data_IF_572083456809
#
_entry.id   IF_572083456809
#
_cell.length_a   1.000
_cell.length_b   1.000
_cell.length_c   1.000
_cell.angle_alpha   90.00
_cell.angle_beta   90.00
_cell.angle_gamma   90.00
#
_symmetry.space_group_name_H-M   'P 1'
#
loop_
_entity.id
_entity.type
_entity.pdbx_description
1 polymer ?
#
# COMPACT_ATOMS: atom_id res chain seq x y z
N UNK A 1 -13.74 5.21 -7.59
CA UNK A 1 -12.31 6.02 -7.01
C UNK A 1 -11.25 5.53 -7.86
N UNK A 2 -10.69 6.10 -8.32
CA UNK A 2 -9.43 5.86 -9.09
C UNK A 2 -8.38 5.77 -8.16
N UNK A 3 -7.81 4.68 -7.77
CA UNK A 3 -6.22 4.52 -7.12
C UNK A 3 -5.33 5.15 -8.06
N UNK A 4 -4.47 6.64 -7.71
CA UNK A 4 -3.78 6.86 -8.13
C UNK A 4 -2.32 6.02 -8.50
N UNK A 5 -1.73 6.14 -9.65
CA UNK A 5 -0.92 5.39 -10.31
C UNK A 5 0.16 4.63 -9.14
N UNK A 6 -0.01 3.59 -8.41
CA UNK A 6 0.54 2.76 -7.69
C UNK A 6 2.36 2.56 -7.67
N UNK A 7 2.88 3.73 -6.90
CA UNK A 7 4.01 3.59 -7.11
C UNK A 7 5.19 2.87 -7.07
N UNK A 8 4.41 1.33 -6.04
CA UNK A 8 4.82 0.23 -5.55
C UNK A 8 4.02 -0.85 -6.23
N UNK A 9 4.52 -2.16 -7.00
CA UNK A 9 3.71 -3.15 -7.21
C UNK A 9 3.59 -4.43 -6.55
N UNK A 10 2.52 -5.47 -6.21
CA UNK A 10 2.79 -6.28 -5.42
C UNK A 10 4.03 -7.03 -5.71
N UNK A 11 4.86 -7.31 -6.58
CA UNK A 11 5.77 -8.07 -6.68
C UNK A 11 7.16 -7.37 -6.08
N UNK A 12 7.25 -6.21 -6.45
CA UNK A 12 7.92 -5.02 -5.29
C UNK A 12 7.36 -5.28 -3.84
N UNK A 13 6.38 -5.15 -3.73
CA UNK A 13 5.78 -5.76 -1.80
C UNK A 13 6.71 -6.93 -1.77
N UNK A 14 6.16 -7.71 -2.37
CA UNK A 14 6.40 -9.21 -1.36
C UNK A 14 8.20 -9.10 -1.75
N UNK A 15 8.91 -8.43 -2.26
CA UNK A 15 10.51 -8.33 -1.90
C UNK A 15 10.77 -7.47 -0.74
N UNK A 16 9.92 -6.23 -0.60
CA UNK A 16 10.50 -5.79 0.77
C UNK A 16 10.04 -6.46 1.90
N UNK A 17 8.51 -6.98 2.02
CA UNK A 17 8.06 -7.47 3.15
C UNK A 17 8.98 -8.76 3.44
N UNK A 18 9.27 -9.75 2.28
CA UNK A 18 10.57 -10.76 2.93
C UNK A 18 11.72 -9.95 3.09
N UNK A 19 12.60 -8.84 2.93
CA UNK A 19 13.90 -7.84 2.95
C UNK A 19 13.23 -8.12 4.92
N UNK A 20 11.72 -7.97 5.25
CA UNK A 20 11.68 -7.74 6.79
C UNK A 20 11.36 -8.66 7.25
N UNK A 21 11.41 -10.08 6.72
CA UNK A 21 11.06 -11.30 7.78
C UNK A 21 9.71 -11.75 7.60
N UNK A 22 8.44 -11.15 6.25
CA UNK A 22 7.23 -11.28 6.59
C UNK A 22 6.99 -11.92 5.17
N UNK A 23 6.78 -13.22 4.96
CA UNK A 23 6.78 -14.20 3.85
C UNK A 23 5.25 -13.76 3.52
N UNK A 24 5.14 -13.39 2.58
CA UNK A 24 3.73 -13.22 1.89
C UNK A 24 4.20 -13.49 0.35
N UNK A 25 2.97 -14.23 -0.08
CA UNK A 25 2.56 -14.43 -1.72
C UNK A 25 2.11 -13.23 -2.49
N UNK A 26 1.84 -13.08 -3.77
CA UNK A 26 1.74 -11.76 -4.62
C UNK A 26 0.23 -11.44 -4.29
N UNK A 27 -0.44 -12.58 -4.11
CA UNK A 27 -2.01 -12.15 -3.49
C UNK A 27 -2.41 -11.08 -2.18
N UNK A 28 -1.48 -11.77 -1.44
CA UNK A 28 -0.97 -11.29 0.05
C UNK A 28 -0.45 -10.07 -0.04
N UNK A 29 0.41 -10.03 -0.66
CA UNK A 29 0.97 -8.89 -1.31
C UNK A 29 0.40 -7.80 -1.74
N UNK A 30 -0.37 -7.91 -2.60
CA UNK A 30 -1.44 -6.85 -2.96
C UNK A 30 -2.14 -6.44 -2.08
N UNK A 31 -2.95 -7.67 -1.41
CA UNK A 31 -4.27 -6.99 -0.21
C UNK A 31 -3.31 -6.14 1.17
N UNK A 32 -2.30 -6.58 1.34
CA UNK A 32 -1.47 -5.31 1.95
C UNK A 32 -1.67 -4.25 1.58
N UNK A 33 -0.54 -3.88 0.33
CA UNK A 33 -0.50 -3.00 -0.10
C UNK A 33 -1.77 -2.18 -0.93
N UNK A 34 -2.92 -3.06 -1.03
CA UNK A 34 -4.44 -2.20 -1.13
C UNK A 34 -4.73 -1.44 -0.14
N UNK A 35 -4.71 -2.25 1.32
CA UNK A 35 -4.72 -1.38 2.19
C UNK A 35 -3.69 -0.33 2.69
N UNK A 36 -2.78 -0.32 2.34
CA UNK A 36 -1.86 0.75 2.61
C UNK A 36 -2.08 1.89 1.92
N UNK A 37 -1.95 1.97 0.70
CA UNK A 37 -2.94 3.02 -0.46
C UNK A 37 -4.01 3.19 0.18
N UNK A 38 -5.07 2.75 0.82
CA UNK A 38 -6.42 2.96 1.34
C UNK A 38 -5.77 3.85 3.06
N UNK A 39 -4.90 3.23 3.66
CA UNK A 39 -4.93 4.75 4.72
C UNK A 39 -3.78 5.71 4.12
N UNK A 40 -2.90 5.77 3.25
CA UNK A 40 -2.69 6.80 3.17
C UNK A 40 -3.47 8.18 2.48
N UNK A 41 -4.06 7.80 1.75
CA UNK A 41 -5.28 8.41 1.03
C UNK A 41 -5.85 8.84 2.31
N UNK A 42 -6.32 8.14 3.38
CA UNK A 42 -7.33 8.68 4.41
C UNK A 42 -6.71 9.66 4.96
N UNK A 43 -5.58 9.27 5.35
CA UNK A 43 -4.70 10.13 6.27
C UNK A 43 -3.89 11.64 5.86
N UNK A 44 -4.00 11.52 4.19
CA UNK A 44 -3.44 12.66 3.56
C UNK A 44 -4.79 13.56 3.38
N UNK A 45 -6.16 13.37 3.34
CA UNK A 45 -7.20 13.94 3.18
C UNK A 45 -7.47 14.46 4.94
N UNK A 46 -7.23 13.46 5.67
CA UNK A 46 -7.78 14.40 6.98
C UNK A 46 -6.71 15.68 7.27
N UNK A 47 -5.41 15.44 7.07
CA UNK A 47 -4.31 16.89 7.24
C UNK A 47 -4.93 17.58 5.91
N UNK A 48 -5.55 17.24 4.93
CA UNK A 48 -5.75 18.71 4.17
C UNK A 48 -7.02 18.70 3.64
N UNK A 49 -7.90 18.58 4.59
CA UNK A 49 -9.14 18.94 4.63
C UNK A 49 -9.09 19.89 5.87
N UNK A 50 -8.18 19.79 7.31
CA UNK A 50 -7.72 21.05 7.75
C UNK A 50 -6.96 22.72 7.56
N UNK A 51 -8.27 22.85 6.55
CA UNK A 51 -8.16 24.08 5.82
C UNK A 51 -9.34 25.30 6.16
#
# INVERSE_FOLDING_TARGET
>A
MYLEKKNVTPQQAVKILEKNGIKTNEKEAKKILDFLYILAILVVREYLEED
#
